data_IF_481470481498
#
_entry.id   IF_481470481498
#
_cell.length_a   1.000
_cell.length_b   1.000
_cell.length_c   1.000
_cell.angle_alpha   90.00
_cell.angle_beta   90.00
_cell.angle_gamma   90.00
#
_symmetry.space_group_name_H-M   'P 1'
#
loop_
_entity.id
_entity.type
_entity.pdbx_description
1 polymer ?
#
# COMPACT_ATOMS: atom_id res chain seq x y z
N UNK A 1 6.54 -22.88 -6.70
CA UNK A 1 7.30 -22.44 -5.55
C UNK A 1 6.48 -21.55 -4.59
N UNK A 2 5.65 -20.15 -4.70
CA UNK A 2 5.17 -19.47 -3.35
C UNK A 2 3.78 -20.36 -3.50
N UNK A 3 2.85 -20.15 -4.54
CA UNK A 3 1.62 -21.31 -4.78
C UNK A 3 1.79 -22.41 -3.93
N UNK A 4 2.43 -23.59 -4.27
CA UNK A 4 2.82 -24.39 -3.35
C UNK A 4 3.20 -24.54 -2.04
N UNK A 5 3.77 -23.34 -1.74
CA UNK A 5 3.32 -23.10 -0.19
C UNK A 5 2.69 -23.00 0.81
N UNK A 6 1.96 -21.75 -0.19
CA UNK A 6 0.70 -21.52 0.82
C UNK A 6 -0.56 -22.75 0.46
N UNK A 7 -0.41 -23.28 -0.18
CA UNK A 7 -1.62 -24.39 -0.01
C UNK A 7 -0.90 -25.88 0.01
N UNK A 8 0.42 -25.60 0.91
CA UNK A 8 0.54 -26.71 1.93
C UNK A 8 0.10 -26.47 3.53
N UNK A 9 0.29 -25.53 3.66
CA UNK A 9 -0.79 -24.94 5.14
C UNK A 9 -0.82 -23.82 5.12
N UNK A 10 -2.34 -23.21 6.10
CA UNK A 10 -2.21 -21.65 5.69
C UNK A 10 -1.55 -20.72 6.51
N UNK A 11 -1.05 -21.42 7.82
CA UNK A 11 0.10 -21.09 8.48
C UNK A 11 1.59 -20.19 7.76
N UNK A 12 1.70 -20.59 6.64
CA UNK A 12 2.34 -19.82 5.38
C UNK A 12 1.86 -18.67 5.40
N UNK A 13 0.44 -18.73 5.11
CA UNK A 13 -0.15 -18.52 4.27
C UNK A 13 -0.44 -16.76 5.27
N UNK A 14 -0.39 -16.83 6.47
CA UNK A 14 -0.59 -16.12 7.58
C UNK A 14 0.64 -15.42 8.11
N UNK A 15 1.61 -16.36 7.75
CA UNK A 15 2.98 -15.35 8.17
C UNK A 15 3.81 -14.88 7.21
N UNK A 16 3.36 -15.29 5.97
CA UNK A 16 4.04 -14.43 4.96
C UNK A 16 3.14 -12.66 4.55
N UNK A 17 1.85 -12.69 4.99
CA UNK A 17 0.86 -11.63 5.09
C UNK A 17 1.49 -10.84 6.23
N UNK A 18 1.43 -11.71 7.66
CA UNK A 18 2.01 -11.21 8.62
C UNK A 18 3.41 -10.30 8.38
N UNK A 19 4.57 -10.64 8.06
CA UNK A 19 5.67 -10.52 8.13
C UNK A 19 5.21 -9.40 6.79
N UNK A 20 4.58 -9.11 5.95
CA UNK A 20 4.30 -8.04 5.22
C UNK A 20 3.60 -6.96 5.57
N UNK A 21 2.60 -6.77 6.74
CA UNK A 21 2.05 -6.23 7.99
C UNK A 21 3.38 -5.33 8.65
N UNK A 22 3.96 -6.58 9.59
CA UNK A 22 5.12 -5.82 10.37
C UNK A 22 6.28 -5.24 9.43
N UNK A 23 6.33 -5.44 7.72
CA UNK A 23 7.47 -4.56 7.87
C UNK A 23 6.86 -3.15 7.15
N UNK A 24 5.34 -2.95 6.39
CA UNK A 24 4.51 -2.20 6.25
C UNK A 24 4.44 -1.01 7.28
N UNK A 25 4.12 -1.67 8.75
CA UNK A 25 4.32 -0.81 10.08
C UNK A 25 5.25 -0.26 10.77
N UNK A 26 6.51 -1.21 10.38
CA UNK A 26 7.84 -0.71 11.04
C UNK A 26 7.96 0.62 9.87
N UNK A 27 8.33 0.82 8.94
CA UNK A 27 8.40 1.60 8.00
C UNK A 27 7.89 2.86 8.51
N UNK A 28 6.71 3.57 9.15
CA UNK A 28 6.26 4.31 9.44
C UNK A 28 6.84 5.32 10.69
N UNK A 29 6.86 4.31 11.59
CA UNK A 29 7.63 5.28 12.94
C UNK A 29 9.37 5.25 12.27
N UNK A 30 9.54 4.73 11.96
CA UNK A 30 10.96 4.63 11.47
C UNK A 30 11.12 6.00 10.52
N UNK A 31 10.06 6.32 9.65
CA UNK A 31 10.11 7.14 8.68
C UNK A 31 9.64 8.40 9.27
N UNK A 32 8.91 8.76 10.39
CA UNK A 32 8.50 9.73 10.97
C UNK A 32 9.79 9.76 12.01
N UNK A 33 10.61 9.39 12.70
CA UNK A 33 11.95 9.49 13.22
C UNK A 33 13.11 10.49 12.14
N UNK A 34 12.90 9.74 11.11
CA UNK A 34 13.90 10.24 10.15
C UNK A 34 13.46 11.56 9.77
N UNK A 35 12.02 12.11 9.54
CA UNK A 35 11.67 13.43 9.19
C UNK A 35 11.82 14.25 10.51
N UNK A 36 11.18 13.41 11.88
CA UNK A 36 11.79 14.74 12.67
C UNK A 36 13.23 15.08 13.31
N UNK A 37 14.16 14.84 12.47
CA UNK A 37 15.13 15.11 12.31
C UNK A 37 15.67 15.73 11.24
N UNK A 38 15.43 15.23 10.16
CA UNK A 38 15.80 15.89 8.32
C UNK A 38 14.68 17.26 8.43
N UNK A 39 13.63 17.40 8.74
CA UNK A 39 12.98 18.46 8.13
C UNK A 39 12.89 19.67 9.27
N UNK A 40 12.82 20.78 8.89
CA UNK A 40 12.82 21.86 9.07
C UNK A 40 11.33 22.10 9.90
N UNK A 41 11.44 22.74 11.23
CA UNK A 41 9.79 22.73 11.84
C UNK A 41 8.55 23.66 11.28
N UNK A 42 8.88 24.69 9.92
CA UNK A 42 8.21 25.09 9.28
C UNK A 42 8.05 24.47 7.96
N UNK A 43 9.02 23.66 7.37
CA UNK A 43 7.89 22.50 6.54
C UNK A 43 7.73 21.40 7.16
N UNK A 44 7.65 21.53 8.24
CA UNK A 44 7.16 20.01 8.77
C UNK A 44 5.74 19.27 8.96
N UNK A 45 5.16 20.69 8.72
CA UNK A 45 3.52 20.51 8.48
C UNK A 45 3.03 20.26 6.98
N UNK A 46 3.63 20.60 6.42
CA UNK A 46 3.53 20.74 4.41
C UNK A 46 4.03 19.44 4.21
N UNK A 47 4.58 19.00 4.35
CA UNK A 47 5.33 17.33 4.31
C UNK A 47 4.40 16.11 4.59
N UNK A 48 4.13 16.65 6.20
CA UNK A 48 3.27 15.56 6.60
C UNK A 48 1.87 15.54 6.01
N UNK A 49 1.14 16.77 5.34
CA UNK A 49 -0.30 16.81 4.65
C UNK A 49 -0.12 15.97 3.21
N UNK A 50 1.05 16.04 2.87
CA UNK A 50 1.64 15.45 1.05
C UNK A 50 1.76 13.41 1.60
N UNK A 51 2.33 13.03 2.67
CA UNK A 51 2.61 12.27 3.38
C UNK A 51 1.73 11.53 4.62
N UNK A 52 0.50 11.25 3.99
CA UNK A 52 -0.16 11.07 5.48
C UNK A 52 -0.04 9.81 5.92
N UNK A 53 0.53 8.89 5.72
CA UNK A 53 0.89 8.11 6.28
C UNK A 53 2.60 8.10 7.41
N UNK A 54 3.01 9.88 7.44
CA UNK A 54 3.61 9.59 9.02
C UNK A 54 2.55 10.77 9.73
N UNK A 55 1.18 11.23 9.47
CA UNK A 55 0.39 11.70 9.90
C UNK A 55 -0.62 10.95 11.07
N UNK A 56 -0.89 9.67 10.38
CA UNK A 56 -1.63 8.90 10.86
C UNK A 56 -0.52 8.30 12.17
N UNK A 57 -1.14 8.27 13.86
CA UNK A 57 -0.27 7.97 14.69
C UNK A 57 -0.43 6.42 14.11
N UNK A 58 0.56 5.80 14.17
CA UNK A 58 0.72 4.38 13.96
C UNK A 58 -0.86 3.75 14.26
N UNK A 59 -1.63 3.17 13.60
CA UNK A 59 -2.40 2.62 13.65
C UNK A 59 -1.90 1.44 15.02
N UNK A 60 -2.48 1.86 16.30
CA UNK A 60 -1.33 1.31 17.19
C UNK A 60 -1.78 0.17 17.46
N UNK A 61 -0.52 -0.83 18.61
CA UNK A 61 -0.70 -2.09 18.52
C UNK A 61 -2.26 -2.24 18.57
N UNK A 62 -3.48 -2.17 18.62
CA UNK A 62 -4.71 -2.67 18.31
C UNK A 62 -5.23 -2.51 16.38
N UNK A 63 -4.21 -2.01 15.97
CA UNK A 63 -5.13 -1.12 14.35
C UNK A 63 -3.36 -2.17 13.31
N UNK A 64 -2.68 -2.94 14.06
CA UNK A 64 -1.95 -4.12 13.42
C UNK A 64 -2.37 -4.81 13.80
N UNK A 65 -3.13 -5.22 14.76
CA UNK A 65 -3.31 -6.21 16.10
C UNK A 65 -4.96 -6.68 14.69
N UNK A 66 -5.69 -5.91 14.76
CA UNK A 66 -6.81 -5.95 13.87
C UNK A 66 -6.27 -5.98 12.57
N UNK A 67 -5.64 -5.64 11.94
CA UNK A 67 -5.19 -5.84 10.66
C UNK A 67 -4.71 -7.42 10.09
N UNK A 68 -3.64 -8.01 11.48
CA UNK A 68 -2.90 -9.34 11.84
C UNK A 68 -4.40 -10.35 11.66
N UNK A 69 -5.55 -9.60 12.68
CA UNK A 69 -6.38 -11.16 12.86
C UNK A 69 -7.25 -10.80 11.85
N UNK A 70 -8.04 -9.91 10.81
CA UNK A 70 -8.54 -9.68 9.82
C UNK A 70 -7.65 -10.44 8.60
N UNK A 71 -6.73 -10.77 8.80
CA UNK A 71 -5.85 -11.19 7.71
C UNK A 71 -5.74 -12.89 8.01
N UNK A 72 -5.66 -12.83 9.12
CA UNK A 72 -5.30 -14.38 9.65
C UNK A 72 -6.68 -15.03 9.27
N UNK A 73 -8.32 -14.77 9.63
CA UNK A 73 -9.66 -14.94 9.31
C UNK A 73 -9.75 -15.05 7.85
N UNK A 74 -9.36 -13.91 7.03
CA UNK A 74 -9.56 -14.59 5.61
C UNK A 74 -8.43 -15.83 5.43
N UNK A 75 -7.07 -15.61 5.25
CA UNK A 75 -6.66 -16.86 5.15
C UNK A 75 -7.15 -18.24 5.52
N UNK A 76 -7.73 -18.06 7.04
CA UNK A 76 -7.76 -19.90 7.74
C UNK A 76 -8.91 -19.72 6.61
N UNK A 77 -10.06 -18.92 6.96
CA UNK A 77 -11.24 -19.25 6.47
C UNK A 77 -11.62 -19.74 5.00
N UNK A 78 -10.93 -19.13 4.41
CA UNK A 78 -10.85 -19.40 3.12
C UNK A 78 -10.22 -21.05 3.03
N UNK A 79 -9.01 -20.98 3.24
CA UNK A 79 -8.45 -22.56 3.28
C UNK A 79 -8.82 -23.63 2.70
N UNK A 80 -10.34 -23.64 3.51
CA UNK A 80 -11.45 -24.66 3.74
C UNK A 80 -12.18 -24.36 2.55
N UNK A 81 -12.30 -23.38 1.15
CA UNK A 81 -12.87 -23.61 0.28
C UNK A 81 -11.86 -24.26 -1.42
N UNK A 82 -12.63 -24.04 -2.49
CA UNK A 82 -11.89 -24.64 -3.88
C UNK A 82 -10.63 -23.79 -3.90
N UNK A 83 -9.22 -24.56 -3.92
CA UNK A 83 -7.96 -23.83 -4.23
C UNK A 83 -8.29 -22.44 -5.09
N UNK A 84 -8.38 -22.19 -6.35
CA UNK A 84 -8.94 -21.23 -6.59
C UNK A 84 -9.33 -19.90 -5.96
N UNK A 85 -10.67 -20.13 -5.41
CA UNK A 85 -10.98 -19.55 -4.61
C UNK A 85 -10.76 -18.69 -3.29
N UNK A 86 -9.64 -19.68 -2.74
CA UNK A 86 -8.57 -19.83 -1.87
C UNK A 86 -7.26 -18.67 -2.42
N UNK A 87 -6.98 -19.21 -3.69
CA UNK A 87 -5.99 -18.43 -4.28
C UNK A 87 -6.10 -17.03 -4.67
N UNK A 88 -7.34 -16.93 -5.38
CA UNK A 88 -7.81 -15.58 -5.38
C UNK A 88 -7.89 -14.88 -4.17
N UNK A 89 -8.31 -15.21 -2.88
CA UNK A 89 -8.58 -14.36 -1.92
C UNK A 89 -7.10 -14.16 -1.24
N UNK A 90 -6.32 -14.92 -1.57
CA UNK A 90 -4.80 -14.98 -1.20
C UNK A 90 -4.32 -13.80 -1.88
N UNK A 91 -4.06 -14.10 -3.01
CA UNK A 91 -3.64 -13.19 -4.03
C UNK A 91 -4.35 -11.77 -4.19
N UNK A 92 -5.67 -11.62 -3.68
CA UNK A 92 -6.01 -9.93 -3.48
C UNK A 92 -5.68 -9.32 -1.73
N UNK A 93 -5.26 -10.29 -0.95
CA UNK A 93 -4.59 -9.80 0.22
C UNK A 93 -3.25 -9.46 0.03
N UNK A 94 -2.06 -10.03 -0.96
CA UNK A 94 -0.84 -10.65 -0.98
C UNK A 94 -0.50 -9.77 -1.79
N UNK A 95 -1.12 -9.04 -2.99
CA UNK A 95 -0.79 -8.31 -4.26
C UNK A 95 -1.10 -6.55 -3.45
N UNK A 96 -2.71 -6.00 -2.48
CA UNK A 96 -3.03 -5.18 -1.91
C UNK A 96 -1.69 -5.05 -0.95
N UNK A 97 -1.44 -5.71 -0.13
CA UNK A 97 -0.58 -5.44 1.28
C UNK A 97 1.42 -5.63 0.43
N UNK A 98 1.74 -6.18 -0.53
CA UNK A 98 2.99 -6.07 -1.59
C UNK A 98 3.08 -4.21 -2.06
N UNK A 99 2.15 -4.07 -2.52
CA UNK A 99 1.82 -3.04 -3.37
C UNK A 99 2.04 -1.58 -2.29
N UNK A 100 1.06 -1.68 -1.02
CA UNK A 100 1.31 -0.89 -0.42
C UNK A 100 2.74 -0.51 0.69
N UNK A 101 3.49 -2.12 0.84
CA UNK A 101 4.91 -1.91 1.49
C UNK A 101 5.99 -1.20 0.40
N UNK A 102 5.36 -1.67 -1.28
CA UNK A 102 6.48 -1.16 -2.38
C UNK A 102 6.14 0.27 -1.80
N UNK A 103 4.84 1.11 -1.68
CA UNK A 103 4.50 2.55 -2.06
C UNK A 103 5.44 2.94 -0.71
N UNK A 104 5.35 2.73 0.63
CA UNK A 104 5.95 3.22 1.37
C UNK A 104 6.85 2.78 1.61
N UNK A 105 8.01 2.14 1.25
CA UNK A 105 8.97 1.76 1.47
C UNK A 105 10.14 2.49 0.28
N UNK A 106 9.09 3.12 -1.26
CA UNK A 106 9.40 4.74 -2.25
C UNK A 106 9.78 5.64 -1.64
N UNK A 107 8.08 5.75 -0.32
CA UNK A 107 8.03 6.99 0.28
C UNK A 107 9.57 7.59 1.06
N UNK A 108 9.90 6.17 2.09
CA UNK A 108 11.00 6.19 3.06
C UNK A 108 12.33 6.24 2.46
N UNK A 109 12.46 5.63 1.14
CA UNK A 109 14.17 6.02 0.47
C UNK A 109 14.03 7.28 -0.24
N UNK A 110 12.77 7.65 -0.36
CA UNK A 110 12.84 9.29 -1.10
C UNK A 110 13.28 10.04 0.26
N UNK A 111 12.64 9.94 1.13
CA UNK A 111 12.94 10.63 2.83
C UNK A 111 14.08 10.67 3.00
N UNK A 112 14.85 9.39 2.82
CA UNK A 112 16.36 8.95 3.44
C UNK A 112 17.16 10.04 2.34
N UNK A 113 16.93 9.86 0.97
CA UNK A 113 17.51 10.21 0.06
C UNK A 113 17.62 11.32 0.17
N UNK A 114 16.54 12.60 0.37
CA UNK A 114 16.32 13.73 0.80
C UNK A 114 17.07 14.18 2.08
N UNK A 115 17.37 13.44 3.00
CA UNK A 115 18.03 14.01 4.31
C UNK A 115 19.43 13.35 3.61
N UNK A 116 19.22 12.84 3.04
CA UNK A 116 21.17 12.60 2.24
C UNK A 116 22.01 13.74 1.32
N UNK A 117 20.72 14.57 0.51
CA UNK A 117 21.12 15.55 -0.10
C UNK A 117 20.50 17.12 -0.06
N UNK A 118 21.38 17.78 1.25
CA UNK A 118 21.01 19.33 1.29
C UNK A 118 20.73 19.93 0.26
N UNK A 119 19.53 20.44 0.20
CA UNK A 119 19.21 21.79 -0.89
C UNK A 119 17.92 20.97 -2.45
N UNK A 120 17.60 19.50 -1.37
CA UNK A 120 16.76 18.78 -3.29
C UNK A 120 15.24 19.57 -2.84
N UNK A 121 15.01 20.32 -1.33
CA UNK A 121 13.28 20.27 -1.33
C UNK A 121 13.50 22.14 -0.97
N UNK A 122 14.32 22.73 -1.75
CA UNK A 122 14.17 24.03 -1.43
C UNK A 122 13.16 25.07 -2.68
N UNK A 123 13.18 23.81 -3.94
CA UNK A 123 12.10 23.88 -4.49
C UNK A 123 10.53 23.86 -4.59
N UNK A 124 10.19 23.45 -3.70
CA UNK A 124 8.98 22.61 -3.12
C UNK A 124 7.60 22.63 -3.91
N UNK A 125 7.46 21.54 -5.19
CA UNK A 125 6.66 21.45 -5.80
C UNK A 125 5.31 21.22 -4.87
N UNK A 126 4.48 22.05 -4.92
CA UNK A 126 2.85 21.93 -4.31
C UNK A 126 2.01 21.03 -5.06
N UNK A 127 1.95 19.72 -4.95
CA UNK A 127 1.55 18.77 -5.69
C UNK A 127 -0.38 19.17 -5.08
N UNK A 128 -1.45 19.40 -5.61
CA UNK A 128 -2.61 19.43 -5.20
C UNK A 128 -3.31 17.84 -4.87
N UNK A 129 -4.21 17.80 -3.61
CA UNK A 129 -4.29 16.75 -3.21
C UNK A 129 -4.80 15.86 -4.39
N UNK A 130 -6.10 16.56 -5.21
CA UNK A 130 -6.65 15.46 -6.53
C UNK A 130 -5.56 15.23 -7.42
N UNK A 131 -4.17 15.94 -7.64
CA UNK A 131 -3.32 15.24 -8.25
C UNK A 131 -2.37 14.08 -8.18
N UNK A 132 -2.34 14.07 -5.92
CA UNK A 132 -1.76 12.86 -5.72
C UNK A 132 -2.99 11.75 -5.76
N UNK A 133 -4.33 11.85 -5.71
CA UNK A 133 -4.90 10.54 -5.46
C UNK A 133 -4.75 10.59 -7.04
N UNK A 134 -5.07 11.10 -8.04
CA UNK A 134 -5.37 10.99 -9.61
C UNK A 134 -3.48 9.94 -9.71
N UNK A 135 -2.30 10.65 -9.39
CA UNK A 135 -0.64 9.83 -9.59
C UNK A 135 -1.33 8.47 -9.05
N UNK A 136 -1.32 8.43 -7.86
CA UNK A 136 -2.01 7.22 -7.15
C UNK A 136 -2.36 6.33 -7.66
N UNK A 137 -3.95 6.51 -8.46
CA UNK A 137 -4.58 6.00 -8.93
C UNK A 137 -4.30 5.00 -10.45
N UNK A 138 -3.95 5.78 -11.11
CA UNK A 138 -2.92 5.78 -12.47
C UNK A 138 -1.89 4.40 -12.05
N UNK A 139 -1.19 4.69 -11.22
CA UNK A 139 0.27 3.71 -10.86
C UNK A 139 -0.60 2.14 -10.00
N UNK A 140 -1.70 2.41 -8.94
CA UNK A 140 -2.49 1.09 -9.21
C UNK A 140 -3.13 0.51 -10.44
N UNK A 141 -3.69 1.18 -11.27
CA UNK A 141 -4.51 0.47 -12.39
C UNK A 141 -3.35 0.32 -12.90
N UNK A 142 -2.03 0.57 -13.33
CA UNK A 142 -0.91 0.06 -14.33
C UNK A 142 -0.78 -1.61 -13.39
N UNK A 143 -0.44 -1.46 -12.28
CA UNK A 143 -0.16 -2.38 -11.24
C UNK A 143 -0.94 -3.67 -11.39
N UNK A 144 -2.66 -2.89 -11.60
CA UNK A 144 -4.01 -4.40 -11.93
C UNK A 144 -3.16 -4.73 -13.43
N UNK A 145 -3.22 -3.61 -14.18
CA UNK A 145 -2.96 -4.22 -15.89
C UNK A 145 -1.80 -5.45 -15.61
N UNK A 146 -0.51 -4.69 -15.28
CA UNK A 146 0.58 -5.97 -15.28
C UNK A 146 0.12 -7.07 -14.48
N UNK A 147 -0.79 -7.26 -13.31
CA UNK A 147 -0.98 -8.40 -12.47
C UNK A 147 -2.19 -9.33 -13.58
N UNK A 148 -2.84 -8.39 -14.28
CA UNK A 148 -3.69 -9.01 -15.27
C UNK A 148 -2.93 -9.83 -16.57
N UNK A 149 -2.13 -9.23 -16.79
CA UNK A 149 -1.32 -10.06 -17.75
C UNK A 149 -0.43 -11.29 -17.51
N UNK A 150 0.04 -10.72 -16.46
CA UNK A 150 0.27 -12.31 -15.60
C UNK A 150 -0.50 -13.09 -15.51
N UNK A 151 -1.60 -12.86 -14.93
CA UNK A 151 -2.75 -13.89 -15.16
C UNK A 151 -2.80 -14.30 -16.21
N UNK A 152 -2.68 -13.73 -17.51
CA UNK A 152 -3.25 -14.50 -18.92
C UNK A 152 -2.33 -15.31 -19.25
N UNK A 153 -0.80 -14.98 -18.59
CA UNK A 153 0.44 -15.86 -19.36
C UNK A 153 0.20 -17.05 -18.07
N UNK A 154 0.14 -17.00 -16.66
CA UNK A 154 0.21 -17.92 -15.97
C UNK A 154 -1.28 -18.63 -15.36
N UNK A 155 -2.50 -18.45 -15.88
CA UNK A 155 -3.57 -18.98 -15.50
C UNK A 155 -4.05 -19.21 -13.91
N UNK A 156 -2.64 -18.47 -12.98
CA UNK A 156 -2.90 -18.39 -11.45
C UNK A 156 -3.89 -17.87 -11.08
N UNK A 157 -4.95 -17.81 -10.16
CA UNK A 157 -6.14 -17.20 -9.52
C UNK A 157 -5.68 -16.20 -8.43
N UNK A 158 -4.12 -16.51 -8.30
CA UNK A 158 -3.57 -15.21 -7.24
C UNK A 158 -3.26 -14.07 -8.00
N UNK A 159 -2.83 -14.14 -9.60
CA UNK A 159 -3.08 -13.01 -10.12
C UNK A 159 -4.18 -12.22 -10.14
N UNK A 160 -5.12 -13.10 -10.48
CA UNK A 160 -6.58 -12.20 -10.29
C UNK A 160 -6.80 -11.73 -9.58
N UNK A 161 -6.98 -12.01 -8.33
CA UNK A 161 -7.05 -11.75 -6.84
C UNK A 161 -6.80 -10.47 -6.64
N UNK A 162 -5.25 -10.38 -7.28
CA UNK A 162 -4.47 -9.14 -6.92
C UNK A 162 -4.82 -8.15 -8.08
N UNK A 163 -5.51 -8.67 -9.48
CA UNK A 163 -5.46 -7.51 -10.22
C UNK A 163 -6.77 -7.05 -10.41
N UNK A 164 -7.50 -7.81 -9.77
CA UNK A 164 -9.20 -7.22 -9.23
C UNK A 164 -9.10 -5.97 -7.96
N UNK A 165 -8.60 -7.06 -6.81
CA UNK A 165 -8.39 -6.06 -5.62
C UNK A 165 -7.52 -4.50 -5.80
N UNK A 166 -6.17 -4.13 -6.75
CA UNK A 166 -5.70 -3.21 -7.05
C UNK A 166 -6.46 -2.58 -8.00
N UNK A 167 -7.21 -3.22 -8.46
CA UNK A 167 -8.09 -2.13 -9.66
C UNK A 167 -8.95 -1.70 -9.19
N UNK A 168 -9.91 -2.29 -8.31
CA UNK A 168 -10.55 -1.53 -7.74
C UNK A 168 -10.08 -0.29 -6.41
N UNK A 169 -8.69 -1.02 -6.25
CA UNK A 169 -8.61 0.39 -5.11
C UNK A 169 -7.95 1.14 -5.53
N UNK A 170 -7.56 1.57 -6.73
CA UNK A 170 -6.68 2.40 -7.73
C UNK A 170 -8.17 3.72 -8.75
N UNK A 171 -9.21 2.22 -9.05
CA UNK A 171 -10.53 3.68 -9.31
C UNK A 171 -11.28 4.09 -7.76
N UNK A 172 -11.15 3.59 -6.76
CA UNK A 172 -11.23 4.43 -5.69
C UNK A 172 -10.45 5.99 -5.60
N UNK A 173 -9.39 5.45 -6.18
CA UNK A 173 -8.05 6.95 -5.61
C UNK A 173 -8.95 7.74 -6.71
N UNK A 174 -8.83 6.96 -7.94
CA UNK A 174 -9.48 8.32 -9.07
C UNK A 174 -10.84 8.74 -8.69
N UNK A 175 -11.94 8.20 -8.29
CA UNK A 175 -13.07 8.66 -7.99
C UNK A 175 -12.97 9.64 -6.91
N UNK A 176 -11.89 9.48 -5.73
CA UNK A 176 -11.62 10.61 -4.55
C UNK A 176 -11.02 11.45 -5.52
N UNK A 177 -10.21 11.63 -6.28
CA UNK A 177 -9.32 12.96 -7.21
C UNK A 177 -10.61 13.63 -7.28
N UNK A 178 -11.23 13.22 -8.23
CA UNK A 178 -12.67 14.12 -8.87
C UNK A 178 -13.03 14.71 -7.96
N UNK A 179 -13.68 14.06 -7.33
CA UNK A 179 -14.94 14.74 -6.10
C UNK A 179 -13.87 15.82 -5.23
N UNK A 180 -12.30 15.60 -5.14
CA UNK A 180 -11.42 16.55 -4.31
C UNK A 180 -11.28 18.11 -5.35
N UNK A 181 -11.20 17.62 -6.73
CA UNK A 181 -11.28 18.65 -8.24
C UNK A 181 -12.68 19.37 -8.10
N UNK A 182 -13.64 18.74 -7.52
CA UNK A 182 -15.01 19.71 -8.07
C UNK A 182 -14.87 20.35 -6.15
N UNK A 183 -14.01 19.81 -5.20
CA UNK A 183 -14.55 21.00 -4.40
C UNK A 183 -13.59 21.84 -4.07
N UNK A 184 -12.95 21.85 -5.01
CA UNK A 184 -11.53 22.99 -5.05
C UNK A 184 -11.90 23.96 -6.33
N UNK A 185 -13.00 23.70 -7.34
CA UNK A 185 -13.97 24.47 -7.79
C UNK A 185 -14.74 25.46 -7.49
N UNK A 186 -15.34 24.84 -6.39
CA UNK A 186 -16.42 25.62 -5.37
C UNK A 186 -15.94 26.64 -4.53
N UNK A 187 -14.40 26.20 -4.50
CA UNK A 187 -14.07 27.11 -3.27
C UNK A 187 -12.99 28.59 -3.57
#
# INVERSE_FOLDING_TARGET
MLTEYVLADPLHGIAILAGLVLLDFGLAPLGRRILDRAVDERARPEFLRMNPLYLERPRGLLGFAMTALGTAVVVFGSWWLSQETFLFLFGSLFFARLISLVRHLRSFLALVWLKLMPGAVEGGVRYSQAYVYRSSGTELLLWAGLLGVAYAVVANPMFHGGAVTVGLIGLGHLFRSLRKRKSMLES
#
